data_IF_292416277366
#
_entry.id   IF_292416277366
#
_cell.length_a   1.000
_cell.length_b   1.000
_cell.length_c   1.000
_cell.angle_alpha   90.00
_cell.angle_beta   90.00
_cell.angle_gamma   90.00
#
_symmetry.space_group_name_H-M   'P 1'
#
loop_
_entity.id
_entity.type
_entity.pdbx_description
1 polymer ?
#
# COMPACT_ATOMS: atom_id res chain seq x y z
N UNK A 1 1.46 17.30 -33.98
CA UNK A 1 0.88 18.11 -32.94
C UNK A 1 0.61 17.10 -31.83
N UNK A 2 1.17 17.27 -30.51
CA UNK A 2 0.60 15.96 -29.52
C UNK A 2 -1.19 16.62 -28.94
N UNK A 3 -1.95 15.62 -29.06
CA UNK A 3 -3.30 16.42 -28.25
C UNK A 3 -2.39 16.22 -26.38
N UNK A 4 -2.64 17.02 -25.69
CA UNK A 4 -2.61 17.15 -23.99
C UNK A 4 -4.11 16.65 -23.65
N UNK A 5 -4.15 16.02 -23.10
CA UNK A 5 -5.41 15.15 -23.07
C UNK A 5 -5.57 15.92 -21.16
N UNK A 6 -6.15 17.01 -21.27
CA UNK A 6 -6.26 17.73 -19.63
C UNK A 6 -7.09 16.55 -19.52
N UNK A 7 -6.97 15.99 -18.18
CA UNK A 7 -8.14 15.36 -17.76
C UNK A 7 -8.93 16.75 -16.60
N UNK A 8 -9.94 16.78 -16.73
CA UNK A 8 -10.94 17.57 -16.07
C UNK A 8 -10.60 17.19 -14.72
N UNK A 9 -9.86 17.94 -13.60
CA UNK A 9 -10.07 17.57 -12.36
C UNK A 9 -12.03 17.53 -11.55
N UNK A 10 -12.37 17.04 -11.97
CA UNK A 10 -13.38 16.80 -11.21
C UNK A 10 -13.14 16.75 -9.85
N UNK A 11 -13.25 18.22 -9.60
CA UNK A 11 -13.23 18.58 -8.10
C UNK A 11 -14.67 17.40 -7.25
N UNK A 12 -14.93 16.23 -7.67
CA UNK A 12 -15.43 15.79 -6.61
C UNK A 12 -15.53 15.57 -5.30
N UNK A 13 -16.32 15.64 -4.18
CA UNK A 13 -16.15 15.27 -2.72
C UNK A 13 -15.61 13.98 -2.71
N UNK A 14 -14.83 13.46 -3.13
CA UNK A 14 -14.54 12.26 -2.97
C UNK A 14 -13.24 11.68 -1.91
N UNK A 15 -13.27 11.86 -0.48
CA UNK A 15 -12.51 12.22 0.95
C UNK A 15 -13.62 11.25 2.01
N UNK A 16 -14.57 10.98 1.96
CA UNK A 16 -15.34 9.98 2.99
C UNK A 16 -16.07 9.09 2.55
N UNK A 17 -15.74 8.07 1.25
CA UNK A 17 -16.66 6.95 1.15
C UNK A 17 -16.38 5.82 2.06
N UNK A 18 -15.20 5.77 2.65
CA UNK A 18 -14.58 4.85 3.72
C UNK A 18 -14.94 4.99 5.16
N UNK A 19 -15.58 5.87 5.41
CA UNK A 19 -16.34 6.15 6.74
C UNK A 19 -17.42 4.76 6.41
N UNK A 20 -17.95 4.30 7.82
CA UNK A 20 -19.26 3.42 7.97
C UNK A 20 -20.49 4.41 7.52
N UNK A 21 -21.47 3.97 7.25
CA UNK A 21 -22.46 4.23 6.30
C UNK A 21 -22.66 4.07 4.80
N UNK A 22 -23.97 4.33 4.43
CA UNK A 22 -24.15 4.29 3.04
C UNK A 22 -23.43 4.76 1.66
N UNK A 23 -23.02 5.56 2.57
CA UNK A 23 -21.34 6.04 1.08
C UNK A 23 -20.82 4.78 0.52
N UNK A 24 -20.43 4.82 -0.64
CA UNK A 24 -19.76 3.66 -1.04
C UNK A 24 -20.35 2.39 -1.44
N UNK A 25 -21.77 2.75 -1.79
CA UNK A 25 -22.74 1.43 -1.38
C UNK A 25 -21.92 0.42 -3.06
N UNK A 26 -21.97 0.94 -3.95
CA UNK A 26 -20.72 0.51 -5.18
C UNK A 26 -19.98 -0.72 -4.73
N UNK A 27 -19.06 -0.75 -3.83
CA UNK A 27 -17.70 -1.44 -3.65
C UNK A 27 -17.90 -1.70 -2.11
N UNK A 28 -18.95 -1.33 -1.46
CA UNK A 28 -18.89 -2.17 -0.07
C UNK A 28 -19.74 -3.51 -0.91
N UNK A 29 -21.18 -3.48 -1.44
CA UNK A 29 -22.03 -4.22 -1.82
C UNK A 29 -21.16 -4.97 -2.60
N UNK A 30 -19.98 -4.93 -3.27
CA UNK A 30 -19.00 -5.82 -4.27
C UNK A 30 -18.44 -6.72 -3.06
N UNK A 31 -17.50 -5.70 -2.31
CA UNK A 31 -16.81 -6.73 -1.41
C UNK A 31 -17.38 -7.60 -0.15
N UNK A 32 -18.88 -7.35 0.09
CA UNK A 32 -19.70 -8.35 0.58
C UNK A 32 -19.97 -9.40 -0.22
N UNK A 33 -20.57 -9.06 -1.56
CA UNK A 33 -20.63 -10.73 -2.35
C UNK A 33 -19.64 -11.42 -2.73
N UNK A 34 -18.55 -10.55 -2.73
CA UNK A 34 -17.03 -11.27 -3.25
C UNK A 34 -16.77 -12.35 -1.69
N UNK A 35 -17.02 -11.95 -0.56
CA UNK A 35 -17.12 -12.23 0.59
C UNK A 35 -17.97 -14.25 0.83
N UNK A 36 -18.96 -13.27 0.27
CA UNK A 36 -20.04 -14.23 0.05
C UNK A 36 -20.28 -15.67 -1.23
N UNK A 37 -19.40 -15.16 -1.89
CA UNK A 37 -19.06 -15.92 -3.13
C UNK A 37 -18.08 -16.77 -3.03
N UNK A 38 -16.97 -16.41 -2.12
CA UNK A 38 -15.86 -17.24 -1.75
C UNK A 38 -16.20 -18.43 -0.64
N UNK A 39 -17.07 -18.01 0.52
CA UNK A 39 -17.60 -18.91 1.18
C UNK A 39 -18.79 -20.09 0.85
N UNK A 40 -19.27 -19.86 -0.28
CA UNK A 40 -20.18 -20.57 -0.65
C UNK A 40 -19.42 -21.66 -1.95
N UNK A 41 -18.79 -20.72 -2.89
CA UNK A 41 -17.95 -21.62 -3.32
C UNK A 41 -16.71 -22.73 -2.64
N UNK A 42 -16.31 -22.48 -1.43
CA UNK A 42 -15.39 -23.33 -0.65
C UNK A 42 -16.51 -24.09 -0.02
N UNK A 43 -17.25 -23.69 0.59
CA UNK A 43 -18.46 -24.75 1.27
C UNK A 43 -18.90 -26.01 0.07
N UNK A 44 -19.35 -25.39 -0.36
CA UNK A 44 -20.88 -25.73 -1.58
C UNK A 44 -20.29 -26.73 -3.19
N UNK A 45 -19.29 -25.79 -3.46
CA UNK A 45 -19.13 -26.57 -4.60
C UNK A 45 -18.27 -27.49 -4.78
N UNK A 46 -18.78 -28.56 -4.82
CA UNK A 46 -18.22 -30.06 -4.87
C UNK A 46 -16.70 -30.29 -5.68
N UNK A 47 -17.33 -29.53 -6.75
CA UNK A 47 -16.74 -29.71 -8.23
C UNK A 47 -14.74 -29.33 -7.85
N UNK A 48 -14.21 -28.13 -6.69
CA UNK A 48 -13.40 -27.56 -6.77
C UNK A 48 -12.71 -29.03 -5.87
N UNK A 49 -12.75 -30.14 -4.79
CA UNK A 49 -12.67 -30.84 -4.71
C UNK A 49 -11.99 -31.92 -5.14
N UNK A 50 -10.88 -31.37 -6.01
CA UNK A 50 -10.38 -32.05 -7.19
C UNK A 50 -8.70 -32.73 -6.41
N UNK A 51 -8.06 -33.65 -7.52
CA UNK A 51 -6.61 -33.23 -6.88
C UNK A 51 -5.64 -32.92 -7.79
N UNK A 52 -4.60 -32.36 -7.27
CA UNK A 52 -3.98 -31.99 -8.37
C UNK A 52 -3.11 -32.77 -9.35
N UNK A 53 -3.39 -32.56 -10.72
CA UNK A 53 -2.93 -33.18 -12.31
C UNK A 53 -2.34 -32.08 -12.71
N UNK A 54 -1.09 -32.27 -13.78
CA UNK A 54 -0.48 -32.04 -14.50
C UNK A 54 -0.64 -30.55 -15.21
N UNK A 55 -2.00 -30.38 -15.86
CA UNK A 55 -2.83 -29.86 -16.28
C UNK A 55 -3.01 -28.43 -15.41
N UNK A 56 -3.18 -28.78 -14.01
CA UNK A 56 -3.22 -27.35 -13.15
C UNK A 56 -1.97 -27.30 -12.99
N UNK A 57 -0.89 -27.56 -12.39
CA UNK A 57 0.12 -27.78 -12.03
C UNK A 57 1.37 -26.67 -12.83
N UNK A 58 0.80 -27.00 -14.44
CA UNK A 58 1.57 -26.33 -15.65
C UNK A 58 0.96 -24.81 -15.74
N UNK A 59 -0.42 -24.91 -15.37
CA UNK A 59 -1.46 -23.64 -15.72
C UNK A 59 -1.03 -22.92 -14.34
N UNK A 60 -0.76 -23.17 -13.74
CA UNK A 60 -0.88 -22.26 -11.94
C UNK A 60 0.22 -22.01 -12.11
N UNK A 61 1.73 -22.39 -12.75
CA UNK A 61 2.50 -22.37 -12.79
C UNK A 61 2.96 -20.65 -13.36
N UNK A 62 2.23 -21.05 -15.17
CA UNK A 62 2.48 -19.82 -15.98
C UNK A 62 1.12 -18.64 -15.22
N UNK A 63 0.33 -19.10 -14.79
CA UNK A 63 -0.28 -17.71 -14.34
C UNK A 63 0.21 -17.02 -13.12
N UNK A 64 0.99 -17.56 -12.01
CA UNK A 64 2.00 -17.55 -11.24
C UNK A 64 3.25 -16.48 -11.59
N UNK A 65 3.19 -16.84 -12.99
CA UNK A 65 4.95 -15.94 -13.45
C UNK A 65 3.79 -14.97 -14.16
N UNK A 66 2.84 -14.81 -14.84
CA UNK A 66 2.05 -13.87 -15.40
C UNK A 66 1.25 -13.08 -14.52
N UNK A 67 1.71 -13.31 -13.02
CA UNK A 67 0.83 -12.03 -12.25
C UNK A 67 2.63 -11.19 -11.50
N UNK A 68 3.79 -12.36 -11.41
CA UNK A 68 4.92 -12.22 -11.25
C UNK A 68 5.16 -10.97 -11.86
N UNK A 69 5.23 -11.19 -13.21
CA UNK A 69 5.46 -9.92 -14.27
C UNK A 69 4.82 -8.96 -14.12
N UNK A 70 3.59 -8.79 -13.59
CA UNK A 70 3.20 -7.65 -13.45
C UNK A 70 3.44 -6.45 -13.17
N UNK A 71 3.65 -5.14 -13.68
CA UNK A 71 4.35 -3.53 -12.95
C UNK A 71 3.44 -3.10 -12.57
N UNK A 72 3.54 -2.43 -11.32
CA UNK A 72 2.34 -1.68 -10.34
C UNK A 72 2.92 -0.50 -11.07
N UNK A 73 2.11 0.56 -11.52
CA UNK A 73 2.39 1.96 -12.26
C UNK A 73 2.84 3.05 -11.09
N UNK A 74 3.79 3.53 -10.99
CA UNK A 74 4.12 3.87 -9.88
C UNK A 74 3.68 5.27 -10.22
N UNK A 75 2.45 6.28 -9.44
CA UNK A 75 2.23 7.23 -9.82
C UNK A 75 2.91 9.27 -9.28
N UNK A 76 4.07 8.52 -9.11
CA UNK A 76 5.17 9.20 -8.46
C UNK A 76 6.61 9.04 -9.16
N UNK A 77 6.77 9.16 -10.31
CA UNK A 77 8.26 8.92 -10.86
C UNK A 77 9.09 9.92 -9.76
N UNK A 78 9.77 9.06 -8.89
CA UNK A 78 10.85 9.59 -8.80
C UNK A 78 11.95 9.99 -9.94
N UNK A 79 11.35 11.27 -10.50
CA UNK A 79 12.39 12.53 -10.54
C UNK A 79 13.28 12.88 -10.11
N UNK A 80 14.03 11.96 -8.99
CA UNK A 80 15.52 12.55 -8.49
C UNK A 80 16.52 12.19 -9.01
N UNK A 81 16.17 12.26 -10.56
CA UNK A 81 17.28 12.62 -11.48
C UNK A 81 17.61 14.16 -11.62
N UNK A 82 18.39 14.45 -10.14
CA UNK A 82 19.36 15.18 -10.26
C UNK A 82 19.45 15.06 -11.49
N UNK A 83 20.47 16.24 -12.27
CA UNK A 83 20.82 16.27 -13.83
C UNK A 83 22.07 15.90 -12.75
N UNK A 84 23.01 15.29 -12.81
CA UNK A 84 24.87 15.30 -12.72
C UNK A 84 25.03 16.01 -14.35
N UNK A 85 24.76 16.40 -15.12
CA UNK A 85 25.09 17.36 -16.02
C UNK A 85 25.88 18.88 -15.67
N UNK A 86 25.37 19.25 -14.71
CA UNK A 86 26.10 20.63 -14.15
C UNK A 86 27.44 20.64 -13.40
N UNK A 87 28.29 19.60 -13.29
CA UNK A 87 29.04 19.38 -12.09
C UNK A 87 30.47 19.59 -12.96
N UNK A 88 30.27 19.24 -14.57
CA UNK A 88 31.65 20.06 -14.89
C UNK A 88 31.96 21.17 -15.99
N UNK A 89 30.70 22.28 -15.15
CA UNK A 89 30.66 23.33 -15.85
C UNK A 89 31.18 24.16 -14.50
N UNK A 90 31.13 23.72 -13.14
CA UNK A 90 31.68 24.30 -12.10
C UNK A 90 33.23 24.79 -12.95
N UNK A 91 33.82 26.07 -13.44
CA UNK A 91 35.32 26.38 -13.55
C UNK A 91 35.49 26.25 -12.33
N UNK A 92 36.95 25.96 -12.33
CA UNK A 92 38.21 26.18 -11.18
C UNK A 92 37.46 27.27 -10.23
N UNK A 93 36.51 26.95 -8.81
CA UNK A 93 36.04 27.48 -8.12
C UNK A 93 37.36 28.30 -7.03
N UNK A 94 37.88 29.89 -7.72
CA UNK A 94 38.95 30.51 -6.66
C UNK A 94 38.11 30.71 -5.39
N UNK A 95 39.84 29.66 -4.61
CA UNK A 95 39.90 29.74 -2.73
C UNK A 95 39.36 31.08 -2.19
N UNK A 96 40.07 32.09 -2.83
CA UNK A 96 39.19 33.38 -2.39
C UNK A 96 37.97 34.31 -2.40
N UNK A 97 37.03 33.30 -3.45
CA UNK A 97 36.08 33.40 -3.77
C UNK A 97 35.42 32.23 -2.64
N UNK A 98 35.25 31.31 -2.70
CA UNK A 98 35.14 30.41 -1.29
C UNK A 98 35.46 31.04 0.25
N UNK A 99 36.35 31.73 0.50
CA UNK A 99 36.83 32.16 1.64
C UNK A 99 35.55 33.59 1.87
N UNK A 100 35.35 34.33 1.16
CA UNK A 100 34.83 35.36 0.99
C UNK A 100 33.33 35.43 1.10
N UNK A 101 32.90 34.26 0.56
CA UNK A 101 31.51 33.52 0.71
C UNK A 101 31.10 32.59 2.08
N UNK A 102 32.64 32.22 2.58
CA UNK A 102 32.64 31.99 4.20
C UNK A 102 32.39 32.91 5.09
N UNK A 103 33.01 33.97 4.68
CA UNK A 103 32.90 35.61 5.43
C UNK A 103 32.11 36.22 5.54
N UNK A 104 31.21 36.04 4.47
CA UNK A 104 29.80 36.79 4.55
C UNK A 104 28.44 36.01 5.23
N UNK A 105 28.31 36.68 6.35
CA UNK A 105 26.85 36.07 6.97
C UNK A 105 26.92 34.39 7.27
N UNK A 106 27.25 33.85 7.72
CA UNK A 106 27.08 32.63 8.17
C UNK A 106 26.12 32.53 9.08
N UNK A 107 24.88 32.68 8.43
CA UNK A 107 23.46 32.45 9.03
C UNK A 107 24.07 31.39 10.08
N UNK A 108 23.93 31.46 11.29
CA UNK A 108 24.62 30.23 12.47
C UNK A 108 23.85 29.36 12.29
N UNK A 109 24.28 28.07 11.54
CA UNK A 109 23.84 26.94 12.02
C UNK A 109 22.37 26.79 11.46
N UNK A 110 21.67 26.70 10.31
CA UNK A 110 20.89 26.21 10.15
C UNK A 110 20.68 25.09 11.27
N UNK A 111 21.00 24.13 11.46
CA UNK A 111 20.75 22.81 12.22
C UNK A 111 20.68 23.55 13.64
N UNK A 112 21.28 23.98 14.05
CA UNK A 112 21.11 24.45 15.54
C UNK A 112 19.47 25.07 15.97
N UNK A 113 18.59 25.82 14.50
CA UNK A 113 17.27 25.91 14.63
C UNK A 113 16.41 24.58 13.81
N UNK A 114 17.18 23.25 14.01
CA UNK A 114 15.82 22.38 13.32
C UNK A 114 14.99 22.36 14.62
N UNK A 115 13.97 21.67 14.30
CA UNK A 115 13.00 20.94 15.23
C UNK A 115 13.34 19.83 15.52
N UNK A 116 13.28 19.48 17.34
CA UNK A 116 13.76 17.94 17.67
C UNK A 116 12.90 16.44 16.72
N UNK A 117 11.62 16.95 16.09
CA UNK A 117 10.80 16.16 15.12
C UNK A 117 11.76 15.97 13.75
N UNK A 118 12.12 17.41 13.26
CA UNK A 118 12.55 17.00 11.64
C UNK A 118 13.80 16.05 11.86
N UNK A 119 14.45 16.97 12.94
CA UNK A 119 16.00 16.74 13.41
C UNK A 119 16.03 14.59 13.36
N UNK A 120 15.08 14.53 14.16
CA UNK A 120 14.66 12.53 14.36
C UNK A 120 14.62 11.96 12.92
N UNK A 121 13.82 12.73 12.16
CA UNK A 121 13.25 12.37 10.73
C UNK A 121 14.62 11.95 9.92
N UNK A 122 15.33 13.21 10.09
CA UNK A 122 16.22 13.26 9.09
C UNK A 122 17.02 11.91 9.76
N UNK A 123 17.67 12.16 10.84
CA UNK A 123 18.43 11.04 11.76
C UNK A 123 17.93 9.70 11.20
N UNK A 124 16.60 9.28 10.77
CA UNK A 124 16.00 8.01 10.71
C UNK A 124 16.33 7.57 9.55
N UNK A 125 16.41 8.54 7.82
CA UNK A 125 16.72 8.58 7.03
C UNK A 125 17.99 8.23 6.87
N UNK A 126 18.92 9.24 7.37
CA UNK A 126 20.79 8.69 6.91
C UNK A 126 21.05 7.78 7.66
N UNK A 127 20.37 7.56 8.94
CA UNK A 127 20.92 6.56 9.36
C UNK A 127 20.86 5.11 9.52
N UNK A 128 20.08 4.46 8.38
CA UNK A 128 19.04 4.05 7.76
C UNK A 128 19.20 2.65 8.58
N UNK A 129 18.98 1.67 9.61
CA UNK A 129 18.74 0.54 10.48
C UNK A 129 18.03 0.35 9.06
N UNK A 130 17.69 -1.05 8.43
CA UNK A 130 16.36 -1.80 7.93
C UNK A 130 15.70 -2.16 9.05
N UNK A 131 14.56 -1.13 9.34
CA UNK A 131 13.98 -1.11 10.44
C UNK A 131 12.36 -2.12 10.64
N UNK A 132 12.94 -3.51 11.11
CA UNK A 132 12.18 -4.76 10.71
C UNK A 132 10.95 -4.47 11.65
N UNK A 133 10.74 -3.54 12.72
CA UNK A 133 9.71 -3.12 13.43
C UNK A 133 8.85 -2.27 12.45
N UNK A 134 8.73 -1.10 11.61
CA UNK A 134 8.41 -0.95 10.54
C UNK A 134 7.43 -1.69 9.79
N UNK A 135 8.17 -2.85 8.74
CA UNK A 135 7.57 -3.50 7.98
C UNK A 135 6.21 -4.80 8.67
N UNK A 136 6.85 -4.74 10.58
CA UNK A 136 5.72 -5.68 10.84
C UNK A 136 4.61 -4.71 11.35
N UNK A 137 4.66 -3.39 11.12
CA UNK A 137 3.39 -2.63 11.41
C UNK A 137 2.90 -2.16 10.27
N UNK A 138 3.37 -2.29 8.84
CA UNK A 138 2.89 -2.42 7.57
C UNK A 138 2.25 -3.21 7.57
N UNK A 139 2.45 -4.86 7.97
CA UNK A 139 1.88 -5.98 8.00
C UNK A 139 0.32 -5.89 8.56
N UNK A 140 0.96 -5.03 9.96
CA UNK A 140 -0.95 -5.18 10.38
C UNK A 140 -1.70 -4.50 10.04
N UNK A 141 -1.20 -3.23 9.50
CA UNK A 141 -2.07 -2.25 8.36
C UNK A 141 -2.69 -2.99 7.16
N UNK A 142 -1.92 -3.49 6.00
CA UNK A 142 -2.41 -4.73 5.41
C UNK A 142 -3.06 -5.66 5.86
N UNK A 143 -2.76 -6.22 6.59
CA UNK A 143 -3.63 -7.41 6.72
C UNK A 143 -3.70 -8.45 5.73
N UNK A 144 -2.14 -8.78 5.86
CA UNK A 144 -1.99 -10.12 4.96
C UNK A 144 -2.93 -11.11 4.61
N UNK A 145 -3.08 -11.68 3.80
CA UNK A 145 -4.05 -13.03 3.33
C UNK A 145 -5.67 -12.77 4.08
N UNK A 146 -5.93 -11.26 4.20
CA UNK A 146 -7.22 -11.18 4.90
C UNK A 146 -8.63 -11.99 4.33
N UNK A 147 -8.73 -12.44 3.41
CA UNK A 147 -9.73 -12.99 2.60
C UNK A 147 -9.61 -14.51 2.71
N UNK A 148 -8.52 -15.22 2.41
CA UNK A 148 -7.82 -15.96 2.48
C UNK A 148 -7.34 -16.97 3.40
N UNK A 149 -6.84 -16.30 4.63
CA UNK A 149 -6.49 -16.64 5.84
C UNK A 149 -7.60 -17.40 7.16
N UNK A 150 -9.07 -17.09 6.73
CA UNK A 150 -10.08 -17.93 7.17
C UNK A 150 -10.60 -18.96 7.22
N UNK A 151 -10.03 -19.55 5.52
CA UNK A 151 -10.01 -20.71 5.09
C UNK A 151 -9.28 -21.98 5.07
N UNK A 152 -7.68 -21.15 5.44
CA UNK A 152 -6.16 -21.98 5.16
C UNK A 152 -6.18 -21.86 6.32
N UNK A 153 -6.52 -21.67 7.82
CA UNK A 153 -6.63 -21.96 9.08
C UNK A 153 -7.04 -23.32 9.40
N UNK A 154 -6.18 -23.78 9.84
CA UNK A 154 -6.29 -25.55 10.10
C UNK A 154 -7.64 -25.15 11.70
N UNK A 155 -8.63 -25.85 11.38
CA UNK A 155 -9.98 -26.18 12.08
C UNK A 155 -10.61 -24.53 12.56
N UNK A 156 -10.55 -23.64 11.63
CA UNK A 156 -10.98 -22.57 11.86
C UNK A 156 -12.49 -22.04 11.77
N UNK A 157 -13.04 -22.67 10.97
CA UNK A 157 -14.34 -22.93 10.98
C UNK A 157 -15.08 -24.23 11.59
N UNK A 158 -15.88 -23.78 12.78
CA UNK A 158 -16.44 -25.22 13.45
C UNK A 158 -17.21 -25.29 12.24
N UNK A 159 -18.24 -26.61 12.86
CA UNK A 159 -18.69 -27.49 12.29
C UNK A 159 -20.29 -27.43 12.20
N UNK A 160 -20.47 -26.60 13.15
CA UNK A 160 -21.74 -25.62 13.44
C UNK A 160 -22.32 -24.71 12.59
N UNK A 161 -21.21 -23.97 11.71
CA UNK A 161 -20.91 -22.73 10.97
C UNK A 161 -20.78 -23.14 9.32
N UNK A 162 -21.04 -24.52 9.00
CA UNK A 162 -20.48 -24.82 7.73
C UNK A 162 -21.71 -25.23 7.00
N UNK A 163 -22.87 -24.50 7.15
CA UNK A 163 -23.65 -24.43 6.07
C UNK A 163 -23.85 -23.12 4.93
N UNK A 164 -24.30 -22.95 4.25
CA UNK A 164 -24.48 -22.04 3.28
C UNK A 164 -25.80 -20.65 3.72
N UNK A 165 -26.31 -20.86 4.68
CA UNK A 165 -27.03 -19.40 5.60
C UNK A 165 -26.14 -18.86 6.99
N UNK A 166 -25.08 -19.91 6.94
CA UNK A 166 -23.70 -19.22 8.42
C UNK A 166 -23.43 -18.16 7.82
N UNK A 167 -23.23 -16.89 8.47
CA UNK A 167 -22.56 -16.04 8.12
C UNK A 167 -21.23 -15.58 9.33
N UNK A 168 -20.48 -17.06 9.00
CA UNK A 168 -19.01 -16.82 9.67
C UNK A 168 -17.82 -16.09 9.02
N UNK A 169 -18.18 -15.71 8.04
CA UNK A 169 -16.81 -14.80 6.90
C UNK A 169 -17.48 -12.98 7.34
N UNK A 170 -18.73 -12.62 8.24
CA UNK A 170 -18.94 -11.38 8.79
C UNK A 170 -18.37 -11.28 10.20
N UNK A 171 -17.54 -12.34 10.78
CA UNK A 171 -17.04 -12.18 12.04
C UNK A 171 -16.23 -11.20 12.48
N UNK A 172 -15.29 -11.02 11.26
CA UNK A 172 -14.25 -9.92 11.35
C UNK A 172 -14.45 -8.52 11.45
N UNK A 173 -16.23 -7.86 10.73
CA UNK A 173 -16.31 -6.73 9.98
C UNK A 173 -16.81 -6.28 11.82
N UNK A 174 -16.20 -4.97 12.04
CA UNK A 174 -16.29 -4.32 13.06
C UNK A 174 -16.58 -2.52 12.86
N UNK A 175 -18.06 -2.54 13.20
CA UNK A 175 -18.56 -0.93 13.03
C UNK A 175 -17.68 -0.33 13.64
N UNK A 176 -16.95 1.15 13.51
CA UNK A 176 -16.64 1.70 14.21
C UNK A 176 -17.85 2.19 15.46
N UNK A 177 -17.35 2.46 16.47
CA UNK A 177 -18.23 3.04 17.65
C UNK A 177 -19.01 4.43 17.30
N UNK A 178 -20.04 4.73 16.86
CA UNK A 178 -20.55 6.06 16.62
C UNK A 178 -20.38 6.50 18.08
N UNK A 179 -19.97 7.74 17.81
CA UNK A 179 -19.60 8.98 19.16
C UNK A 179 -20.97 9.46 19.58
N UNK A 180 -22.06 8.73 19.37
CA UNK A 180 -23.03 9.70 19.72
C UNK A 180 -23.94 9.13 21.08
N UNK A 181 -23.28 9.39 21.94
CA UNK A 181 -23.87 10.00 23.11
C UNK A 181 -23.26 10.93 23.66
#
# INVERSE_FOLDING_TARGET
MRRKVVLPFLSGRWISSWNDGSDGYEWKSRALAEKRSLALEYLGDVSKRVQIHDAIRLKADVNRKAIEDTVIPNFFNSSDENQDDDIDRIGEIDYYSLLNMVEGEIDPDSLQHLSSSDASLLRNEFLEEDDSSEAKLLSKWINYRRDTADYQSYASVPEEERTEWSAWYLRNVRATPSNDE
#
